data_IF_259261183584
#
_entry.id   IF_259261183584
#
_cell.length_a   1.000
_cell.length_b   1.000
_cell.length_c   1.000
_cell.angle_alpha   90.00
_cell.angle_beta   90.00
_cell.angle_gamma   90.00
#
_symmetry.space_group_name_H-M   'P 1'
#
loop_
_entity.id
_entity.type
_entity.pdbx_description
1 polymer ?
#
# COMPACT_ATOMS: atom_id res chain seq x y z
N UNK A 1 -19.00 4.15 6.65
CA UNK A 1 -18.09 4.80 5.12
C UNK A 1 -17.39 5.61 4.69
N UNK A 2 -16.42 6.01 4.37
CA UNK A 2 -15.93 7.15 4.53
C UNK A 2 -16.32 7.77 3.02
N UNK A 3 -16.83 8.90 2.57
CA UNK A 3 -17.23 9.06 1.17
C UNK A 3 -15.52 9.28 0.08
N UNK A 4 -15.57 8.69 -0.46
CA UNK A 4 -14.71 8.94 -1.69
C UNK A 4 -13.82 7.86 -2.10
N UNK A 5 -14.39 6.73 -1.23
CA UNK A 5 -13.24 5.34 -1.41
C UNK A 5 -14.32 4.50 -2.35
N UNK A 6 -15.16 4.83 -2.70
CA UNK A 6 -16.01 3.47 -3.45
C UNK A 6 -15.36 2.71 -4.90
N UNK A 7 -13.65 2.67 -5.02
CA UNK A 7 -13.16 2.35 -5.78
C UNK A 7 -12.12 0.70 -4.93
N UNK A 8 -12.62 1.21 -3.37
CA UNK A 8 -12.02 -0.07 -3.23
C UNK A 8 -13.04 -0.88 -2.96
N UNK A 9 -13.14 -1.70 -3.98
CA UNK A 9 -13.83 -2.65 -4.62
C UNK A 9 -12.52 -3.95 -5.27
N UNK A 10 -12.76 -4.62 -6.26
CA UNK A 10 -12.10 -5.68 -6.89
C UNK A 10 -11.06 -4.80 -7.95
N UNK A 11 -11.06 -3.52 -7.92
CA UNK A 11 -10.32 -2.50 -8.54
C UNK A 11 -8.94 -2.25 -8.23
N UNK A 12 -8.14 -3.43 -8.69
CA UNK A 12 -6.53 -3.40 -8.78
C UNK A 12 -6.25 -2.03 -9.06
N UNK A 13 -6.17 -1.06 -8.45
CA UNK A 13 -5.66 0.20 -9.58
C UNK A 13 -4.93 0.98 -8.17
N UNK A 14 -3.47 1.10 -7.48
CA UNK A 14 -2.97 1.35 -6.93
C UNK A 14 -2.78 2.55 -6.61
N UNK A 15 -3.05 3.31 -5.18
CA UNK A 15 -3.70 4.59 -5.04
C UNK A 15 -2.34 5.85 -5.20
N UNK A 16 -0.90 4.72 -4.87
CA UNK A 16 0.16 5.56 -4.98
C UNK A 16 0.33 6.24 -6.57
N UNK A 17 0.78 5.27 -7.14
CA UNK A 17 1.10 4.72 -8.55
C UNK A 17 -0.01 4.69 -9.75
N UNK A 18 -1.21 4.84 -9.46
CA UNK A 18 -2.00 4.67 -10.06
C UNK A 18 -2.01 3.46 -11.12
N UNK A 19 -1.05 2.80 -11.40
CA UNK A 19 -1.17 1.37 -12.21
C UNK A 19 -2.21 0.06 -11.93
N UNK A 20 -2.30 -0.45 -12.70
CA UNK A 20 -3.14 -1.74 -12.62
C UNK A 20 -2.33 -2.74 -11.85
N UNK A 21 -3.04 -3.65 -11.33
CA UNK A 21 -2.03 -4.85 -10.85
C UNK A 21 -2.99 -6.10 -11.47
N UNK A 22 -2.56 -7.27 -10.34
CA UNK A 22 -3.77 -8.57 -10.41
C UNK A 22 -3.14 -9.00 -8.89
N UNK A 23 -4.31 -9.76 -8.41
CA UNK A 23 -4.58 -10.50 -7.11
C UNK A 23 -3.22 -11.72 -6.46
N UNK A 24 -2.87 -12.05 -8.11
CA UNK A 24 -1.38 -12.48 -8.02
C UNK A 24 -0.50 -12.34 -8.05
N UNK A 25 -0.30 -11.06 -8.53
CA UNK A 25 1.09 -10.12 -8.42
C UNK A 25 1.84 -10.25 -6.72
N UNK A 26 0.57 -9.74 -6.08
CA UNK A 26 1.34 -9.90 -4.27
C UNK A 26 1.46 -8.30 -3.83
N UNK A 27 0.38 -7.65 -4.43
CA UNK A 27 -0.09 -6.33 -3.64
C UNK A 27 -1.01 -6.78 -2.42
N UNK A 28 -1.34 -5.19 -2.51
CA UNK A 28 -2.90 -5.66 -1.33
C UNK A 28 -3.95 -4.63 -1.02
N UNK A 29 -4.61 -5.10 -1.33
CA UNK A 29 -6.04 -4.21 -0.80
C UNK A 29 -6.66 -4.35 0.73
N UNK A 30 -7.09 -3.44 1.00
CA UNK A 30 -7.04 -2.97 2.53
C UNK A 30 -7.53 -2.03 3.50
N UNK A 31 -6.94 -1.79 4.56
CA UNK A 31 -6.64 -0.50 5.08
C UNK A 31 -4.80 -0.85 5.82
N UNK A 32 -4.34 0.39 5.31
CA UNK A 32 -3.13 0.92 6.03
C UNK A 32 -3.66 2.01 7.14
N UNK A 33 -3.89 1.25 8.26
CA UNK A 33 -4.34 1.86 9.64
C UNK A 33 -5.76 2.00 9.45
N UNK A 34 -5.82 3.25 9.73
CA UNK A 34 -7.46 3.93 9.33
C UNK A 34 -7.80 4.18 7.76
N UNK A 35 -6.64 4.50 7.03
CA UNK A 35 -6.57 4.65 6.08
C UNK A 35 -7.19 3.27 4.78
N UNK A 36 -8.41 3.20 3.73
CA UNK A 36 -8.63 2.18 3.23
C UNK A 36 -7.42 2.84 1.83
N UNK A 37 -6.71 1.32 1.53
CA UNK A 37 -6.06 1.62 0.34
C UNK A 37 -5.81 0.59 -0.70
N UNK A 38 -5.17 0.83 -1.54
CA UNK A 38 -4.83 -0.67 -2.59
C UNK A 38 -3.74 -0.26 -3.02
N UNK A 39 -2.80 -1.34 -3.36
CA UNK A 39 -1.05 -0.97 -3.24
C UNK A 39 -0.62 -2.05 -4.58
N UNK A 40 -0.28 -1.68 -5.26
CA UNK A 40 0.48 -2.82 -6.37
C UNK A 40 1.70 -3.91 -5.87
N UNK A 41 2.21 -4.31 -5.81
CA UNK A 41 3.46 -5.31 -4.92
C UNK A 41 4.23 -4.11 -4.77
N UNK A 42 5.31 -3.66 -6.11
CA UNK A 42 6.09 -2.30 -6.24
C UNK A 42 6.03 -1.26 -4.63
N UNK A 43 4.75 -0.15 -4.92
CA UNK A 43 4.72 0.39 -4.04
C UNK A 43 4.06 0.01 -2.32
N UNK A 44 3.27 -1.46 -2.13
CA UNK A 44 3.73 -2.07 -1.11
C UNK A 44 5.06 -2.32 -0.69
N UNK A 45 5.25 -2.99 -1.37
CA UNK A 45 7.41 -3.36 -0.89
C UNK A 45 7.75 -1.98 -0.51
N UNK A 46 7.60 -1.05 -1.06
CA UNK A 46 8.44 0.74 -0.45
C UNK A 46 8.06 0.77 0.67
N UNK A 47 6.68 0.46 0.96
CA UNK A 47 6.20 0.84 2.25
C UNK A 47 7.35 0.34 3.12
N UNK A 48 7.35 -1.08 2.85
CA UNK A 48 7.94 -1.87 4.12
C UNK A 48 9.47 -1.21 4.39
N UNK A 49 10.23 -1.07 3.35
CA UNK A 49 11.32 -0.71 3.03
C UNK A 49 11.68 0.92 3.85
N UNK A 50 10.67 1.70 3.96
CA UNK A 50 10.38 2.82 4.74
C UNK A 50 10.49 2.78 6.24
N UNK A 51 9.83 1.78 6.43
CA UNK A 51 9.70 1.62 8.11
C UNK A 51 10.89 0.77 8.36
N UNK A 52 11.67 0.30 7.53
CA UNK A 52 13.39 -0.43 7.41
C UNK A 52 13.77 0.21 7.76
N UNK A 53 14.22 1.59 6.85
CA UNK A 53 15.21 2.52 7.04
C UNK A 53 14.71 3.15 8.27
N UNK A 54 13.52 3.58 8.79
CA UNK A 54 13.16 4.27 10.00
C UNK A 54 13.88 3.50 10.75
N UNK A 55 13.57 2.39 11.01
CA UNK A 55 14.35 1.45 12.47
C UNK A 55 15.53 0.76 12.18
N UNK A 56 16.16 1.33 11.02
CA UNK A 56 17.87 1.16 10.64
C UNK A 56 18.38 2.35 11.57
N UNK A 57 17.67 3.30 11.49
CA UNK A 57 18.51 4.56 11.65
C UNK A 57 18.09 5.27 13.55
N UNK A 58 17.03 3.94 13.72
CA UNK A 58 16.88 4.59 15.29
C UNK A 58 17.71 3.80 16.09
N UNK A 59 18.50 2.27 15.68
CA UNK A 59 19.71 1.74 16.14
C UNK A 59 20.77 1.58 16.17
N UNK A 60 21.41 3.08 15.26
CA UNK A 60 22.86 3.43 15.12
C UNK A 60 23.49 4.36 16.31
N UNK A 61 22.66 4.43 17.24
CA UNK A 61 22.71 4.75 18.39
C UNK A 61 23.51 4.03 20.24
#
# INVERSE_FOLDING_TARGET
MIKGFEHIGEEHQCNVCSCEFTDDEGGTLGYFGILPVAFCPTCFASMYDMIKQEIELETDE
#
